data_IF_362694934162
#
_entry.id   IF_362694934162
#
_cell.length_a   1.000
_cell.length_b   1.000
_cell.length_c   1.000
_cell.angle_alpha   90.00
_cell.angle_beta   90.00
_cell.angle_gamma   90.00
#
_symmetry.space_group_name_H-M   'P 1'
#
loop_
_entity.id
_entity.type
_entity.pdbx_description
1 polymer ?
#
# COMPACT_ATOMS: atom_id res chain seq x y z
N UNK A 1 82.52 19.63 -0.91
CA UNK A 1 81.68 18.84 -0.16
C UNK A 1 80.36 18.11 -1.41
N UNK A 2 80.03 17.08 -1.55
CA UNK A 2 79.17 16.11 -2.17
C UNK A 2 77.97 16.94 -2.09
N UNK A 3 77.25 16.78 -2.74
CA UNK A 3 75.46 16.88 -2.69
C UNK A 3 74.96 15.84 -1.75
N UNK A 4 75.68 14.52 -1.90
CA UNK A 4 75.07 13.54 -1.07
C UNK A 4 75.74 13.14 0.27
N UNK A 5 76.51 14.23 0.76
CA UNK A 5 76.38 14.27 2.27
C UNK A 5 75.72 15.03 3.34
N UNK A 6 74.96 16.09 2.38
CA UNK A 6 73.82 16.89 2.79
C UNK A 6 72.25 16.16 2.60
N UNK A 7 72.31 15.56 1.89
CA UNK A 7 70.95 14.33 2.08
C UNK A 7 70.78 13.46 2.80
N UNK A 8 72.53 12.38 3.34
CA UNK A 8 72.58 12.17 3.98
C UNK A 8 72.40 12.41 6.09
N UNK A 9 72.40 13.58 6.05
CA UNK A 9 71.62 14.66 7.37
C UNK A 9 70.19 14.67 7.52
N UNK A 10 69.44 14.56 6.06
CA UNK A 10 68.07 14.78 6.33
C UNK A 10 67.34 13.40 6.31
N UNK A 11 68.36 12.08 5.83
CA UNK A 11 67.75 10.72 6.08
C UNK A 11 67.90 10.17 7.56
N UNK A 12 67.01 9.42 7.76
CA UNK A 12 67.19 8.94 9.29
C UNK A 12 68.12 8.21 9.94
N UNK A 13 68.92 8.14 10.75
CA UNK A 13 70.68 7.24 10.69
C UNK A 13 70.12 5.65 10.96
N UNK A 14 70.21 5.07 9.65
CA UNK A 14 70.26 3.46 9.89
C UNK A 14 68.78 2.97 9.49
N UNK A 15 68.73 1.68 9.23
CA UNK A 15 67.13 1.20 8.95
C UNK A 15 66.92 0.85 10.27
N UNK A 16 68.01 0.57 10.87
CA UNK A 16 67.22 0.24 12.48
C UNK A 16 66.57 1.51 13.47
N UNK A 17 67.15 2.60 13.35
CA UNK A 17 66.22 3.65 13.30
C UNK A 17 64.87 3.88 12.96
N UNK A 18 64.78 3.77 11.51
CA UNK A 18 63.38 3.60 10.83
C UNK A 18 62.53 2.61 11.94
N UNK A 19 63.30 1.35 11.74
CA UNK A 19 61.92 0.26 12.31
C UNK A 19 61.78 0.41 13.50
N UNK A 20 62.60 0.67 15.09
CA UNK A 20 62.09 1.20 16.32
C UNK A 20 60.98 2.57 15.62
N UNK A 21 61.13 3.02 14.69
CA UNK A 21 60.18 3.88 14.54
C UNK A 21 58.87 3.57 14.18
N UNK A 22 59.02 2.51 13.56
CA UNK A 22 58.04 1.47 13.21
C UNK A 22 57.09 1.08 13.86
N UNK A 23 58.23 0.70 15.07
CA UNK A 23 57.86 -0.46 16.06
C UNK A 23 57.07 0.56 17.04
N UNK A 24 57.81 1.91 17.37
CA UNK A 24 56.85 2.36 18.31
C UNK A 24 55.46 3.31 17.71
N UNK A 25 55.46 3.20 16.18
CA UNK A 25 54.07 3.46 15.59
C UNK A 25 53.16 2.40 16.02
N UNK A 26 53.50 1.24 15.83
CA UNK A 26 52.63 0.61 15.89
C UNK A 26 52.18 0.31 16.89
N UNK A 27 53.01 0.25 17.91
CA UNK A 27 52.66 0.22 19.58
C UNK A 27 51.48 1.47 19.82
N UNK A 28 52.13 2.49 19.50
CA UNK A 28 50.88 3.54 19.62
C UNK A 28 49.67 3.69 18.69
N UNK A 29 49.49 2.71 17.69
CA UNK A 29 48.86 2.67 17.33
C UNK A 29 47.60 1.24 17.88
N UNK A 30 48.55 0.13 18.26
CA UNK A 30 47.55 -0.93 19.51
C UNK A 30 47.47 0.06 20.12
N UNK A 31 47.77 0.69 21.23
CA UNK A 31 47.32 1.32 22.40
C UNK A 31 45.96 2.34 22.44
N UNK A 32 45.91 3.14 21.19
CA UNK A 32 45.18 3.98 20.69
C UNK A 32 43.84 2.81 19.96
N UNK A 33 44.07 1.86 19.69
CA UNK A 33 42.88 0.88 19.43
C UNK A 33 42.34 0.02 20.82
N UNK A 34 42.82 -0.33 21.32
CA UNK A 34 42.69 -0.78 22.58
C UNK A 34 41.93 0.02 23.99
N UNK A 35 42.60 1.12 23.44
CA UNK A 35 41.41 2.17 24.09
C UNK A 35 40.03 2.48 23.32
N UNK A 36 39.70 2.71 22.12
CA UNK A 36 38.65 2.57 21.42
C UNK A 36 37.92 1.35 21.93
N UNK A 37 38.63 -0.01 21.67
CA UNK A 37 37.72 -1.59 21.86
C UNK A 37 37.37 -0.77 23.19
N UNK A 38 38.02 -0.43 24.17
CA UNK A 38 37.34 -0.47 25.41
C UNK A 38 36.40 0.63 26.36
N UNK A 39 36.29 1.77 25.16
CA UNK A 39 35.73 2.90 25.36
C UNK A 39 34.32 2.49 24.55
N UNK A 40 34.30 1.57 23.86
CA UNK A 40 33.27 1.34 23.03
C UNK A 40 32.52 0.27 23.61
N UNK A 41 33.19 -0.82 24.05
CA UNK A 41 32.37 -1.29 25.31
C UNK A 41 32.03 -1.13 26.05
N UNK A 42 32.66 0.15 26.76
CA UNK A 42 31.79 0.46 27.51
C UNK A 42 30.69 1.60 27.76
N UNK A 43 30.83 2.02 26.36
CA UNK A 43 29.52 2.56 25.97
C UNK A 43 28.05 2.06 25.76
N UNK A 44 28.77 0.78 24.71
CA UNK A 44 27.86 -0.33 24.44
C UNK A 44 26.82 -0.94 25.55
N UNK A 45 28.24 -1.65 26.40
CA UNK A 45 27.64 -2.55 27.86
C UNK A 45 26.76 -1.17 28.91
N UNK A 46 27.09 -0.05 28.86
CA UNK A 46 26.20 0.79 29.79
C UNK A 46 24.97 1.13 29.04
N UNK A 47 24.90 1.60 27.87
CA UNK A 47 24.13 1.70 26.45
C UNK A 47 22.61 0.34 27.11
N UNK A 48 23.26 -0.85 26.75
CA UNK A 48 22.47 -2.55 26.78
C UNK A 48 22.40 -2.26 28.54
N UNK A 49 22.67 -2.03 29.45
CA UNK A 49 22.61 -1.85 30.83
C UNK A 49 21.22 -1.28 30.83
N UNK A 50 21.51 0.25 30.75
CA UNK A 50 20.07 0.82 31.10
C UNK A 50 19.01 0.40 29.58
N UNK A 51 19.24 0.03 28.63
CA UNK A 51 18.12 -0.28 27.74
C UNK A 51 17.35 -1.34 28.54
N UNK A 52 18.32 -2.77 28.97
CA UNK A 52 17.66 -3.60 28.94
C UNK A 52 16.93 -3.62 30.97
N UNK A 53 17.40 -2.72 31.61
CA UNK A 53 17.75 -2.91 33.17
C UNK A 53 16.63 -1.82 33.48
N UNK A 54 15.83 -0.50 32.68
CA UNK A 54 15.54 0.13 32.96
C UNK A 54 14.35 0.82 32.09
N UNK A 55 14.91 0.93 30.89
CA UNK A 55 14.19 0.74 29.46
C UNK A 55 12.44 0.12 28.96
N UNK A 56 13.43 -0.97 28.98
CA UNK A 56 13.13 -2.26 28.28
C UNK A 56 11.64 -3.02 29.62
N UNK A 57 12.15 -3.12 30.61
CA UNK A 57 11.08 -2.97 31.67
C UNK A 57 9.94 -2.15 31.97
N UNK A 58 9.93 -1.03 31.72
CA UNK A 58 9.08 0.58 31.33
C UNK A 58 8.23 0.34 30.47
N UNK A 59 8.95 -0.04 29.06
CA UNK A 59 8.07 -0.10 28.08
C UNK A 59 6.96 -1.45 28.17
N UNK A 60 7.88 -2.70 28.61
CA UNK A 60 7.00 -4.03 28.53
C UNK A 60 5.66 -3.54 29.69
N UNK A 61 5.90 -2.67 30.57
CA UNK A 61 5.09 -2.42 31.79
C UNK A 61 3.66 -1.30 31.12
N UNK A 62 3.96 -0.58 30.31
CA UNK A 62 3.77 0.17 29.45
C UNK A 62 2.50 -0.17 28.51
N UNK A 63 2.86 -1.66 27.85
CA UNK A 63 2.40 -2.44 27.08
C UNK A 63 1.18 -3.04 27.87
N UNK A 64 1.70 -3.59 28.77
CA UNK A 64 0.89 -4.33 29.88
C UNK A 64 -0.51 -3.42 30.62
N UNK A 65 -0.36 -2.32 30.68
CA UNK A 65 -1.60 -1.34 31.14
C UNK A 65 -2.05 -0.80 30.39
N UNK A 66 -1.48 -0.54 28.59
CA UNK A 66 -2.06 0.04 27.39
C UNK A 66 -3.30 -1.63 26.91
N UNK A 67 -2.86 -2.73 27.46
CA UNK A 67 -3.59 -3.72 27.19
C UNK A 67 -4.77 -3.78 28.17
N UNK A 68 -4.26 -3.93 29.32
CA UNK A 68 -5.04 -3.90 31.11
C UNK A 68 -6.30 -2.73 30.41
N UNK A 69 -6.05 -1.77 30.05
CA UNK A 69 -6.89 -0.41 29.71
C UNK A 69 -7.68 -0.84 28.49
N UNK A 70 -7.34 -0.94 27.57
CA UNK A 70 -7.77 -1.55 26.50
C UNK A 70 -9.18 -2.68 26.47
N UNK A 71 -8.80 -3.66 27.19
CA UNK A 71 -9.69 -4.39 27.73
C UNK A 71 -10.68 -4.22 28.59
N UNK A 72 -10.07 -3.52 29.43
CA UNK A 72 -11.49 -2.38 30.50
C UNK A 72 -12.42 -1.43 29.65
N UNK A 73 -11.63 -0.97 28.90
CA UNK A 73 -12.85 -0.46 27.89
C UNK A 73 -14.01 -0.85 26.84
N UNK A 74 -12.95 -2.21 26.54
CA UNK A 74 -13.53 -3.07 25.62
C UNK A 74 -15.33 -3.84 26.32
N UNK A 75 -14.74 -4.16 27.68
CA UNK A 75 -15.45 -4.66 28.57
C UNK A 75 -16.71 -3.69 29.16
N UNK A 76 -16.03 -2.32 29.13
CA UNK A 76 -17.45 -1.33 30.12
C UNK A 76 -18.27 -1.38 28.45
N UNK A 77 -17.61 -0.83 27.57
CA UNK A 77 -18.40 -0.71 26.23
C UNK A 77 -19.37 -1.53 25.79
N UNK A 78 -18.94 -3.09 25.98
CA UNK A 78 -19.85 -4.14 25.89
C UNK A 78 -20.91 -3.97 26.65
N UNK A 79 -20.93 -3.68 28.17
CA UNK A 79 -21.99 -4.02 29.07
C UNK A 79 -22.85 -2.72 29.08
N UNK A 80 -22.34 -1.54 28.61
CA UNK A 80 -23.14 -0.08 28.37
C UNK A 80 -23.98 -0.73 27.44
N UNK A 81 -23.02 -0.97 26.41
CA UNK A 81 -24.31 -1.32 24.70
C UNK A 81 -25.14 -2.14 24.78
N UNK A 82 -24.65 -3.47 25.07
CA UNK A 82 -25.98 -4.48 25.18
C UNK A 82 -26.62 -3.97 26.26
N UNK A 83 -26.79 -3.27 27.48
CA UNK A 83 -28.04 -2.29 28.45
C UNK A 83 -28.72 -1.49 27.30
N UNK A 84 -28.39 -0.63 26.51
CA UNK A 84 -28.60 0.42 25.26
C UNK A 84 -29.52 -0.31 24.38
N UNK A 85 -28.67 -1.43 24.05
CA UNK A 85 -29.29 -2.04 22.85
C UNK A 85 -29.72 -3.48 22.80
N UNK A 86 -30.62 -3.91 23.82
CA UNK A 86 -30.51 -5.65 23.91
C UNK A 86 -30.91 -6.35 22.68
N UNK A 87 -31.46 -5.76 22.04
CA UNK A 87 -32.68 -5.81 20.76
C UNK A 87 -31.45 -6.30 19.34
N UNK A 88 -30.41 -5.30 19.73
CA UNK A 88 -29.54 -5.63 18.40
C UNK A 88 -28.03 -6.69 18.65
N UNK A 89 -27.98 -7.49 17.60
CA UNK A 89 -27.11 -8.57 17.36
C UNK A 89 -25.85 -7.38 17.53
N UNK A 90 -24.47 -8.67 17.86
CA UNK A 90 -23.62 -7.95 17.52
C UNK A 90 -23.46 -6.99 16.72
N UNK A 91 -23.37 -7.65 14.97
CA UNK A 91 -22.85 -6.72 14.16
C UNK A 91 -23.91 -5.49 14.10
N UNK A 92 -24.41 -4.94 14.25
CA UNK A 92 -25.86 -4.38 13.73
C UNK A 92 -25.46 -3.55 14.78
N UNK A 93 -24.80 -3.68 16.41
CA UNK A 93 -24.38 -2.88 17.05
C UNK A 93 -23.13 -2.17 16.52
N UNK A 94 -22.23 -2.86 16.07
CA UNK A 94 -20.92 -2.35 15.81
C UNK A 94 -21.26 -0.72 14.34
N UNK A 95 -21.86 -1.68 13.51
CA UNK A 95 -22.64 -0.75 12.60
C UNK A 95 -23.24 0.23 12.69
N UNK A 96 -23.80 0.39 13.95
CA UNK A 96 -24.77 1.71 14.35
C UNK A 96 -23.66 2.73 15.69
N UNK A 97 -22.84 1.92 15.73
CA UNK A 97 -21.41 2.85 16.82
C UNK A 97 -20.81 3.44 15.36
N UNK A 98 -20.11 2.50 14.50
CA UNK A 98 -19.10 3.11 13.64
C UNK A 98 -20.23 4.37 12.63
N UNK A 99 -21.77 4.18 11.92
CA UNK A 99 -22.29 5.13 11.62
C UNK A 99 -22.27 6.39 12.48
N UNK A 100 -22.10 6.05 14.32
CA UNK A 100 -22.30 7.40 14.55
C UNK A 100 -21.13 8.55 15.13
N UNK A 101 -19.80 7.25 14.61
CA UNK A 101 -18.49 8.72 14.47
C UNK A 101 -19.06 9.15 13.32
N UNK A 102 -18.36 10.71 13.68
CA UNK A 102 -18.49 11.78 13.02
C UNK A 102 -17.61 11.67 11.53
N UNK A 103 -17.93 12.45 11.00
CA UNK A 103 -17.67 12.79 9.36
C UNK A 103 -16.26 13.01 9.27
N UNK A 104 -15.46 12.71 8.52
CA UNK A 104 -14.43 13.53 8.39
C UNK A 104 -14.40 14.96 8.42
N UNK A 105 -13.42 16.28 8.78
CA UNK A 105 -13.70 17.72 8.44
C UNK A 105 -12.58 17.83 7.72
N UNK A 106 -12.19 19.22 6.99
CA UNK A 106 -11.51 19.81 6.74
C UNK A 106 -11.40 19.48 5.38
N UNK A 107 -9.82 19.04 4.87
CA UNK A 107 -9.32 18.93 4.08
C UNK A 107 -9.03 17.52 3.71
N UNK A 108 -9.32 16.45 4.84
CA UNK A 108 -9.58 14.99 4.49
C UNK A 108 -11.26 14.78 3.73
N UNK A 109 -12.24 15.53 4.28
CA UNK A 109 -13.22 15.68 3.89
C UNK A 109 -13.68 16.03 2.64
N UNK A 110 -13.17 16.92 1.84
CA UNK A 110 -13.01 17.99 0.73
C UNK A 110 -12.82 16.79 -0.34
N UNK A 111 -11.49 15.98 0.13
CA UNK A 111 -11.00 14.78 -0.77
C UNK A 111 -11.83 13.75 -0.71
N UNK A 112 -12.22 12.99 0.25
CA UNK A 112 -13.56 11.91 -0.01
C UNK A 112 -14.73 12.46 -0.36
N UNK A 113 -15.14 13.68 -0.89
CA UNK A 113 -16.20 14.46 -1.53
C UNK A 113 -15.82 14.55 -3.00
N UNK A 114 -14.61 14.91 -2.99
CA UNK A 114 -14.05 14.44 -4.28
C UNK A 114 -13.76 13.00 -5.18
N UNK A 115 -13.65 12.06 -4.14
CA UNK A 115 -12.72 11.01 -4.89
C UNK A 115 -14.79 10.36 -4.86
N UNK A 116 -15.40 10.52 -4.71
CA UNK A 116 -17.30 9.95 -4.54
C UNK A 116 -17.31 10.41 -5.88
N UNK A 117 -17.33 12.37 -5.93
CA UNK A 117 -17.91 12.57 -7.10
C UNK A 117 -16.97 12.02 -8.06
N UNK A 118 -15.61 12.01 -8.58
CA UNK A 118 -14.83 11.05 -9.41
C UNK A 118 -15.41 9.34 -9.46
N UNK A 119 -15.97 8.58 -8.68
CA UNK A 119 -16.58 7.87 -8.73
C UNK A 119 -17.70 7.69 -8.91
N UNK A 120 -18.52 8.49 -9.00
CA UNK A 120 -20.17 8.41 -9.86
C UNK A 120 -19.53 8.56 -11.45
N UNK A 121 -18.46 9.26 -11.79
CA UNK A 121 -18.27 9.30 -13.44
C UNK A 121 -17.64 7.96 -13.46
N UNK A 122 -16.90 7.72 -12.40
CA UNK A 122 -16.56 6.10 -13.19
C UNK A 122 -17.61 5.01 -12.99
N UNK A 123 -18.79 5.35 -12.75
CA UNK A 123 -20.20 4.66 -12.46
C UNK A 123 -20.52 4.89 -13.85
N UNK A 124 -21.18 5.80 -14.02
CA UNK A 124 -21.39 6.08 -15.21
C UNK A 124 -20.78 5.54 -16.28
N UNK A 125 -19.71 5.93 -16.38
CA UNK A 125 -19.00 5.06 -17.67
C UNK A 125 -18.66 3.83 -17.93
N UNK A 126 -19.23 2.91 -16.42
CA UNK A 126 -18.97 1.66 -16.36
C UNK A 126 -20.23 1.39 -17.11
N UNK A 127 -21.40 1.81 -16.56
CA UNK A 127 -22.93 1.50 -16.80
C UNK A 127 -23.24 1.74 -18.52
N UNK A 128 -22.48 2.88 -19.00
CA UNK A 128 -22.65 3.27 -20.46
C UNK A 128 -21.87 1.97 -21.48
N UNK A 129 -20.43 1.12 -20.48
CA UNK A 129 -19.82 0.39 -21.51
C UNK A 129 -19.93 -1.00 -21.16
N UNK A 130 -21.15 -1.37 -20.31
CA UNK A 130 -21.51 -2.80 -19.51
C UNK A 130 -20.15 -3.69 -19.17
N UNK A 131 -19.45 -2.43 -17.93
CA UNK A 131 -18.35 -3.08 -17.40
C UNK A 131 -19.17 -2.97 -15.87
N UNK A 132 -18.57 -3.96 -15.33
CA UNK A 132 -19.05 -4.45 -13.79
C UNK A 132 -17.63 -4.27 -13.37
N UNK A 133 -17.70 -3.66 -11.77
CA UNK A 133 -17.14 -3.49 -10.73
C UNK A 133 -17.80 -3.76 -9.37
N UNK A 134 -17.00 -3.88 -8.28
CA UNK A 134 -17.81 -3.80 -7.28
C UNK A 134 -16.81 -3.11 -6.32
N UNK A 135 -17.41 -2.04 -4.59
CA UNK A 135 -16.68 -1.96 -3.96
C UNK A 135 -16.01 -2.89 -3.26
N UNK A 136 -14.31 -2.78 -3.19
CA UNK A 136 -14.00 -3.64 -2.14
C UNK A 136 -12.88 -3.17 -0.64
N UNK A 137 -12.36 -3.47 -0.26
CA UNK A 137 -11.81 -3.13 0.93
C UNK A 137 -11.99 -1.98 1.92
N UNK A 138 -11.66 -0.82 2.57
CA UNK A 138 -12.26 -0.04 3.22
C UNK A 138 -13.47 0.93 3.32
N UNK A 139 -13.49 0.81 1.47
CA UNK A 139 -14.59 1.52 0.81
C UNK A 139 -15.94 0.66 0.77
N UNK A 140 -15.91 -1.03 0.88
CA UNK A 140 -16.54 -1.64 1.06
C UNK A 140 -17.31 -1.84 2.80
N UNK A 141 -16.54 -1.68 3.64
CA UNK A 141 -16.68 -1.58 4.87
C UNK A 141 -17.29 -0.25 5.18
N UNK A 142 -16.84 0.75 4.83
CA UNK A 142 -17.55 2.11 4.82
C UNK A 142 -19.05 1.93 4.29
N UNK A 143 -19.20 1.45 2.96
CA UNK A 143 -20.33 1.08 2.62
C UNK A 143 -21.50 0.78 3.50
N UNK A 144 -21.17 -0.51 3.73
CA UNK A 144 -22.04 -1.56 4.36
C UNK A 144 -22.27 -0.63 5.79
N UNK A 145 -21.12 -0.34 6.09
CA UNK A 145 -21.57 0.04 7.54
C UNK A 145 -22.23 1.39 7.97
N UNK A 146 -22.11 2.46 6.98
CA UNK A 146 -22.73 3.50 7.61
C UNK A 146 -23.28 4.61 5.90
N UNK A 147 -22.83 3.65 4.56
CA UNK A 147 -23.12 4.19 3.66
C UNK A 147 -22.57 5.36 2.78
N UNK A 148 -21.45 5.30 3.54
CA UNK A 148 -20.26 6.12 2.98
C UNK A 148 -18.52 6.09 3.39
N UNK A 149 -17.60 7.18 3.43
CA UNK A 149 -16.24 6.57 4.08
C UNK A 149 -15.81 6.54 5.47
N UNK A 150 -15.15 5.43 5.85
CA UNK A 150 -14.77 5.60 6.96
C UNK A 150 -14.30 6.91 7.40
N UNK A 151 -14.27 7.43 8.47
CA UNK A 151 -13.90 8.95 8.64
C UNK A 151 -12.54 9.29 8.57
N UNK A 152 -11.53 8.50 8.59
CA UNK A 152 -9.82 8.25 8.34
C UNK A 152 -9.59 7.70 6.92
N UNK A 153 -10.77 7.37 6.15
CA UNK A 153 -10.02 6.53 4.96
C UNK A 153 -10.16 8.04 4.19
N UNK A 154 -9.00 8.03 2.84
CA UNK A 154 -9.12 9.21 2.20
C UNK A 154 -9.75 8.74 0.70
N UNK A 155 -9.09 7.38 0.39
CA UNK A 155 -9.79 6.94 -1.12
C UNK A 155 -10.61 5.99 -1.31
N UNK A 156 -10.56 5.48 -2.53
CA UNK A 156 -11.75 4.55 -3.08
C UNK A 156 -11.75 3.55 -3.85
N UNK A 157 -11.37 2.13 -3.39
CA UNK A 157 -11.11 1.00 -3.24
C UNK A 157 -12.41 0.76 -4.79
N UNK A 158 -12.41 -0.35 -5.57
CA UNK A 158 -13.15 -1.13 -6.32
C UNK A 158 -11.91 -1.96 -6.89
N UNK A 159 -13.12 -3.24 -7.33
CA UNK A 159 -12.56 -4.43 -7.84
C UNK A 159 -13.37 -4.62 -9.08
N UNK A 160 -12.53 -5.02 -10.27
CA UNK A 160 -13.26 -5.58 -11.82
C UNK A 160 -12.08 -6.77 -11.92
N UNK A 161 -12.74 -7.10 -13.05
CA UNK A 161 -12.38 -8.48 -14.44
C UNK A 161 -11.43 -7.82 -14.91
N UNK A 162 -10.34 -8.26 -15.00
CA UNK A 162 -9.60 -8.07 -16.25
C UNK A 162 -10.01 -7.55 -17.42
N UNK A 163 -11.13 -8.47 -17.93
CA UNK A 163 -11.60 -8.32 -19.03
C UNK A 163 -12.63 -7.22 -18.99
N UNK A 164 -12.65 -6.45 -17.93
CA UNK A 164 -13.95 -5.37 -17.77
C UNK A 164 -12.99 -4.09 -17.49
N UNK A 165 -11.57 -4.01 -16.70
CA UNK A 165 -10.56 -3.03 -16.73
C UNK A 165 -9.88 -3.01 -18.40
N UNK A 166 -9.75 -3.92 -19.10
CA UNK A 166 -9.41 -3.76 -20.38
C UNK A 166 -10.52 -2.36 -21.24
N UNK A 167 -11.63 -3.08 -20.65
CA UNK A 167 -12.90 -2.36 -21.80
C UNK A 167 -12.38 -1.36 -21.10
N UNK A 168 -12.62 -0.56 -20.10
CA UNK A 168 -12.45 0.53 -19.29
C UNK A 168 -11.47 1.19 -19.83
N UNK A 169 -9.88 0.67 -20.05
CA UNK A 169 -9.15 1.44 -20.81
C UNK A 169 -9.44 1.53 -22.16
N UNK A 170 -10.13 0.60 -23.33
CA UNK A 170 -10.41 0.99 -24.08
C UNK A 170 -11.23 2.24 -24.28
N UNK A 171 -12.24 2.18 -23.62
CA UNK A 171 -13.28 3.33 -23.80
C UNK A 171 -13.12 4.42 -23.05
N UNK A 172 -11.71 4.54 -22.40
CA UNK A 172 -11.27 6.03 -22.16
C UNK A 172 -9.68 6.66 -22.82
N UNK A 173 -9.29 5.73 -23.90
CA UNK A 173 -8.13 6.01 -24.50
C UNK A 173 -7.95 7.07 -25.19
N UNK A 174 -9.25 8.24 -25.63
CA UNK A 174 -9.65 9.23 -25.87
C UNK A 174 -10.37 10.24 -25.02
N UNK A 175 -10.77 9.92 -24.51
CA UNK A 175 -11.32 10.40 -23.08
C UNK A 175 -10.27 12.19 -22.55
N UNK A 176 -11.17 13.08 -22.73
CA UNK A 176 -10.03 13.93 -21.94
C UNK A 176 -10.33 14.36 -20.58
N UNK A 177 -10.81 14.14 -20.61
CA UNK A 177 -11.62 14.43 -18.84
C UNK A 177 -10.94 13.38 -17.82
N UNK A 178 -10.96 12.30 -18.03
CA UNK A 178 -10.49 10.85 -17.33
C UNK A 178 -9.74 10.19 -18.28
N UNK A 179 -8.93 9.56 -17.60
CA UNK A 179 -7.57 8.38 -17.79
C UNK A 179 -7.59 7.10 -16.73
N UNK A 180 -6.98 6.38 -17.28
CA UNK A 180 -6.47 5.11 -16.57
C UNK A 180 -4.20 5.01 -16.38
N UNK A 181 -3.94 5.35 -15.44
CA UNK A 181 -2.77 5.18 -14.97
C UNK A 181 -2.35 4.21 -14.36
N UNK A 182 -0.99 3.73 -15.09
CA UNK A 182 -0.61 2.03 -14.52
C UNK A 182 0.88 2.53 -14.05
N UNK A 183 0.90 2.30 -12.67
CA UNK A 183 2.30 2.53 -11.94
C UNK A 183 2.43 1.45 -11.24
N UNK A 184 3.80 1.16 -11.41
CA UNK A 184 4.68 -0.05 -10.63
C UNK A 184 5.51 0.26 -9.40
N UNK A 185 4.85 -0.39 -8.39
CA UNK A 185 5.13 -0.18 -6.76
C UNK A 185 6.16 -0.75 -5.87
N UNK A 186 7.03 -0.62 -6.01
CA UNK A 186 8.41 -1.42 -5.69
C UNK A 186 8.16 -2.04 -3.92
N UNK A 187 7.30 -1.36 -3.04
CA UNK A 187 7.07 -2.11 -1.74
C UNK A 187 6.34 -3.29 -1.79
N UNK A 188 4.87 -3.11 -2.55
CA UNK A 188 4.20 -4.30 -2.60
C UNK A 188 4.54 -5.61 -3.24
N UNK A 189 5.20 -4.89 -4.34
CA UNK A 189 5.82 -5.69 -5.57
C UNK A 189 4.44 -5.80 -6.63
N UNK A 190 3.54 -4.68 -6.98
CA UNK A 190 2.17 -4.93 -7.64
C UNK A 190 2.40 -3.69 -8.77
N UNK A 191 1.46 -4.25 -10.07
CA UNK A 191 1.15 -3.03 -10.81
C UNK A 191 -0.71 -2.12 -10.66
N UNK A 192 0.04 -1.29 -10.13
CA UNK A 192 -1.63 -0.79 -9.37
C UNK A 192 -1.78 0.07 -10.83
N UNK A 193 -3.20 -0.12 -10.84
CA UNK A 193 -4.57 0.28 -11.94
C UNK A 193 -4.90 1.40 -11.23
N UNK A 194 -5.39 2.80 -11.78
CA UNK A 194 -6.09 3.79 -10.99
C UNK A 194 -6.73 4.39 -12.22
N UNK A 195 -8.43 5.01 -11.94
CA UNK A 195 -8.79 5.56 -12.60
C UNK A 195 -8.81 7.36 -11.56
N UNK A 196 -7.93 8.19 -13.37
CA UNK A 196 -8.40 9.90 -12.12
C UNK A 196 -8.74 10.50 -13.32
N UNK A 197 -8.88 11.76 -13.11
CA UNK A 197 -8.77 13.36 -13.99
C UNK A 197 -7.82 13.28 -14.58
N UNK A 198 -7.82 13.45 -16.08
CA UNK A 198 -6.68 14.48 -17.00
C UNK A 198 -6.06 15.80 -15.80
N UNK A 199 -7.28 16.35 -15.46
CA UNK A 199 -6.84 17.66 -14.31
C UNK A 199 -5.92 17.72 -13.62
N UNK A 200 -4.73 18.04 -13.20
CA UNK A 200 -3.86 17.86 -12.53
C UNK A 200 -4.35 18.67 -11.45
N UNK A 201 -5.43 19.52 -11.09
CA UNK A 201 -5.99 20.57 -9.96
C UNK A 201 -7.23 19.65 -9.18
N UNK A 202 -7.27 18.15 -9.95
CA UNK A 202 -8.38 17.21 -9.62
C UNK A 202 -7.49 16.31 -8.99
N UNK A 203 -6.09 16.28 -8.13
CA UNK A 203 -5.34 15.10 -7.62
C UNK A 203 -6.18 13.82 -7.19
N UNK A 204 -7.55 13.18 -7.75
CA UNK A 204 -8.53 12.52 -6.75
C UNK A 204 -8.03 10.92 -7.77
N UNK A 205 -8.18 10.15 -7.60
CA UNK A 205 -7.90 8.84 -7.70
C UNK A 205 -8.78 7.75 -7.38
N UNK A 206 -9.49 6.57 -8.07
CA UNK A 206 -9.94 5.18 -7.72
C UNK A 206 -9.04 4.14 -8.16
N UNK A 207 -8.81 3.37 -7.05
CA UNK A 207 -7.84 2.20 -7.31
C UNK A 207 -9.00 0.86 -7.37
N UNK A 208 -8.17 0.57 -8.59
CA UNK A 208 -9.02 -0.68 -9.20
C UNK A 208 -8.08 -1.65 -9.08
N UNK A 209 -8.50 -2.76 -8.10
CA UNK A 209 -7.71 -3.81 -7.94
C UNK A 209 -8.71 -5.32 -9.04
N UNK A 210 -7.61 -5.76 -9.81
CA UNK A 210 -7.71 -7.34 -10.59
C UNK A 210 -8.45 -8.14 -10.17
N UNK A 211 -9.18 -8.52 -10.77
CA UNK A 211 -9.40 -9.84 -10.98
C UNK A 211 -9.41 -10.74 -12.05
N UNK A 212 -8.98 -11.97 -11.88
CA UNK A 212 -8.72 -12.76 -13.45
C UNK A 212 -9.62 -14.27 -12.61
N UNK A 213 -9.56 -15.27 -13.64
CA UNK A 213 -10.87 -16.68 -13.64
C UNK A 213 -9.94 -17.58 -12.80
N UNK A 214 -10.76 -17.87 -11.84
CA UNK A 214 -10.14 -18.85 -11.07
C UNK A 214 -10.61 -20.41 -12.01
N UNK A 215 -9.93 -21.09 -12.66
CA UNK A 215 -9.89 -22.67 -12.88
C UNK A 215 -10.38 -23.44 -11.87
N UNK A 216 -10.45 -23.24 -10.39
CA UNK A 216 -10.44 -24.15 -9.26
C UNK A 216 -11.24 -23.22 -7.98
N UNK A 217 -12.21 -23.00 -7.42
CA UNK A 217 -12.63 -22.59 -5.90
C UNK A 217 -12.16 -23.74 -5.13
N UNK A 218 -11.24 -24.15 -4.69
CA UNK A 218 -10.74 -24.87 -3.26
C UNK A 218 -9.50 -24.30 -2.60
N UNK A 219 -9.68 -24.81 -1.51
CA UNK A 219 -8.55 -24.05 -0.46
C UNK A 219 -7.22 -24.68 -1.00
N UNK A 220 -7.00 -25.60 -1.46
CA UNK A 220 -5.66 -25.68 -2.42
C UNK A 220 -5.34 -24.86 -3.41
N UNK A 221 -6.34 -24.74 -4.25
CA UNK A 221 -6.18 -23.36 -5.22
C UNK A 221 -5.77 -21.89 -4.59
N UNK A 222 -6.66 -21.61 -3.75
CA UNK A 222 -6.43 -20.71 -2.94
C UNK A 222 -4.88 -20.35 -2.38
N UNK A 223 -4.76 -21.50 -1.61
CA UNK A 223 -2.93 -21.54 -0.49
C UNK A 223 -2.02 -21.65 -1.67
N UNK A 224 -2.35 -22.53 -2.85
CA UNK A 224 -1.30 -21.79 -3.99
C UNK A 224 -1.13 -21.40 -5.22
N UNK A 225 -2.04 -19.98 -4.96
CA UNK A 225 -1.87 -18.84 -5.72
C UNK A 225 -1.23 -17.49 -5.03
N UNK A 226 -1.92 -17.83 -3.38
CA UNK A 226 -1.19 -16.85 -2.25
C UNK A 226 0.32 -17.47 -2.32
N UNK A 227 0.80 -18.59 -2.61
CA UNK A 227 1.94 -18.90 -2.52
C UNK A 227 2.62 -18.15 -3.49
N UNK A 228 2.66 -18.38 -4.82
CA UNK A 228 3.26 -18.19 -6.00
C UNK A 228 3.19 -16.39 -5.70
N UNK A 229 2.11 -15.88 -5.37
CA UNK A 229 2.62 -14.59 -5.17
C UNK A 229 3.24 -14.06 -4.11
N UNK A 230 3.49 -14.79 -3.04
CA UNK A 230 4.65 -14.74 -2.21
C UNK A 230 6.29 -14.96 -2.97
N UNK A 231 5.83 -16.42 -3.72
CA UNK A 231 7.45 -16.16 -4.50
C UNK A 231 7.48 -15.35 -5.92
N UNK A 232 6.62 -14.37 -5.84
CA UNK A 232 7.11 -13.64 -6.82
C UNK A 232 7.52 -12.67 -6.29
N UNK A 233 7.35 -12.02 -4.91
CA UNK A 233 7.33 -11.11 -4.51
C UNK A 233 9.29 -11.50 -4.19
N UNK A 234 9.20 -12.81 -3.72
CA UNK A 234 10.83 -12.84 -3.25
C UNK A 234 11.67 -13.41 -4.53
N UNK A 235 10.97 -12.93 -5.58
CA UNK A 235 11.77 -13.43 -6.67
C UNK A 235 12.68 -11.89 -7.01
N UNK A 236 11.73 -10.58 -6.74
CA UNK A 236 11.86 -8.87 -7.16
C UNK A 236 13.18 -9.24 -5.88
N UNK A 237 12.96 -9.93 -4.92
CA UNK A 237 13.74 -8.83 -3.76
C UNK A 237 14.91 -9.94 -4.17
N UNK A 238 14.99 -11.01 -4.47
CA UNK A 238 16.29 -11.81 -4.13
C UNK A 238 17.33 -11.47 -5.73
N UNK A 239 16.56 -10.43 -6.92
CA UNK A 239 17.03 -10.43 -7.89
C UNK A 239 17.25 -8.78 -8.06
N UNK A 240 17.04 -7.99 -6.81
CA UNK A 240 17.03 -6.64 -6.99
C UNK A 240 18.27 -5.75 -7.54
N UNK A 241 18.97 -6.42 -7.44
CA UNK A 241 20.48 -5.45 -8.67
C UNK A 241 19.44 -5.64 -10.35
N UNK A 242 18.93 -6.35 -10.69
CA UNK A 242 18.50 -6.57 -11.81
C UNK A 242 17.11 -5.55 -12.16
N UNK A 243 16.63 -4.97 -11.06
CA UNK A 243 15.75 -4.09 -11.08
C UNK A 243 16.00 -2.92 -10.27
N UNK A 244 17.22 -2.38 -10.51
CA UNK A 244 17.86 -1.44 -9.48
C UNK A 244 16.94 0.01 -10.13
N UNK A 245 16.30 0.51 -11.56
CA UNK A 245 15.91 1.34 -11.44
C UNK A 245 14.72 1.17 -10.77
N UNK A 246 13.86 0.21 -10.66
CA UNK A 246 12.30 0.31 -10.13
C UNK A 246 12.71 0.20 -8.36
N UNK A 247 13.63 -0.23 -8.01
CA UNK A 247 14.04 -0.09 -6.59
C UNK A 247 14.04 1.48 -6.34
N UNK A 248 14.69 2.30 -7.52
CA UNK A 248 15.44 3.84 -6.70
C UNK A 248 14.30 4.47 -7.13
N UNK A 249 13.05 3.88 -8.08
CA UNK A 249 11.93 4.98 -8.32
C UNK A 249 10.81 3.95 -7.73
N UNK A 250 10.22 4.14 -6.73
CA UNK A 250 9.38 2.93 -6.20
C UNK A 250 8.29 2.95 -6.99
N UNK A 251 7.60 4.37 -7.30
CA UNK A 251 6.68 4.12 -7.82
C UNK A 251 6.59 4.66 -9.19
N UNK A 252 7.15 3.07 -10.41
CA UNK A 252 7.36 3.54 -12.08
C UNK A 252 6.36 4.02 -12.74
N UNK A 253 6.48 4.82 -13.06
CA UNK A 253 5.03 5.11 -14.24
C UNK A 253 5.41 4.42 -15.52
N UNK A 254 3.94 3.39 -16.16
CA UNK A 254 4.37 3.32 -17.78
C UNK A 254 4.21 5.01 -18.57
N UNK A 255 5.15 4.75 -19.41
CA UNK A 255 5.58 5.92 -20.22
C UNK A 255 4.17 6.78 -20.78
N UNK A 256 3.35 5.95 -21.28
CA UNK A 256 1.91 5.92 -21.44
C UNK A 256 1.17 6.55 -21.08
N UNK A 257 1.63 6.60 -19.81
CA UNK A 257 0.05 6.68 -18.11
C UNK A 257 0.74 8.56 -18.31
N UNK A 258 -0.48 8.87 -17.61
CA UNK A 258 -0.51 10.37 -17.38
C UNK A 258 -0.19 10.34 -15.50
N UNK A 259 -0.28 11.64 -15.09
CA UNK A 259 0.04 11.83 -13.49
C UNK A 259 -1.20 11.13 -13.18
N UNK A 260 -0.68 9.95 -12.02
CA UNK A 260 -1.69 10.15 -10.67
C UNK A 260 -0.76 10.60 -9.63
N UNK A 261 -1.42 10.89 -8.17
CA UNK A 261 -1.22 11.18 -7.09
C UNK A 261 -0.24 10.09 -6.36
N UNK A 262 0.35 10.47 -5.65
CA UNK A 262 1.43 8.95 -4.75
C UNK A 262 1.50 9.47 -3.20
N UNK A 263 1.81 8.67 -2.64
CA UNK A 263 2.00 8.95 -1.08
C UNK A 263 3.65 9.34 -1.07
N UNK A 264 4.22 9.63 -2.19
CA UNK A 264 5.32 9.83 -2.19
C UNK A 264 5.86 10.69 -3.37
N UNK A 265 6.93 11.91 -3.07
CA UNK A 265 7.57 12.37 -4.17
C UNK A 265 7.99 11.72 -5.76
N UNK A 266 7.53 11.91 -6.74
CA UNK A 266 7.73 11.37 -8.01
C UNK A 266 8.05 12.38 -9.38
N UNK A 267 9.16 12.14 -9.40
CA UNK A 267 9.74 13.20 -11.06
C UNK A 267 9.23 12.69 -12.17
N UNK A 268 8.36 12.63 -12.39
CA UNK A 268 7.41 11.74 -13.58
C UNK A 268 8.56 12.53 -15.10
N UNK A 269 8.98 13.67 -15.27
CA UNK A 269 10.18 14.12 -16.06
C UNK A 269 10.78 13.25 -16.59
N UNK A 270 11.87 13.50 -15.23
CA UNK A 270 12.78 12.65 -15.12
C UNK A 270 12.74 11.02 -15.51
N UNK A 271 11.34 10.48 -14.94
CA UNK A 271 11.12 9.21 -15.15
C UNK A 271 10.52 8.63 -17.09
N UNK A 272 10.17 9.44 -17.30
CA UNK A 272 10.08 9.83 -18.98
C UNK A 272 11.13 9.96 -19.72
N UNK A 273 12.15 10.95 -19.60
CA UNK A 273 13.82 10.69 -19.99
C UNK A 273 14.53 9.56 -19.67
N UNK A 274 14.18 8.72 -18.66
CA UNK A 274 15.06 7.28 -18.29
C UNK A 274 14.35 6.01 -18.52
N UNK A 275 12.94 6.21 -17.84
CA UNK A 275 12.46 4.92 -18.33
C UNK A 275 12.05 4.29 -19.63
N UNK A 276 12.91 3.95 -20.38
CA UNK A 276 12.86 2.79 -21.57
C UNK A 276 11.54 1.71 -21.30
N UNK A 277 10.96 1.68 -22.75
CA UNK A 277 9.88 0.90 -22.27
C UNK A 277 10.57 -0.94 -21.98
N UNK A 278 11.74 -0.64 -22.23
CA UNK A 278 12.58 -2.10 -22.03
C UNK A 278 12.64 -2.15 -20.11
N UNK A 279 12.42 -1.71 -19.38
CA UNK A 279 12.51 -1.57 -17.92
C UNK A 279 11.59 -1.75 -17.43
N UNK A 280 9.75 -1.34 -17.95
CA UNK A 280 8.67 -1.81 -17.73
C UNK A 280 8.38 -3.32 -18.47
N UNK A 281 8.80 -3.39 -19.50
CA UNK A 281 8.91 -4.72 -20.29
C UNK A 281 9.30 -6.07 -19.53
N UNK A 282 10.60 -5.61 -18.66
CA UNK A 282 11.26 -6.72 -17.74
C UNK A 282 10.58 -6.66 -16.80
N UNK A 283 10.16 -5.73 -15.92
CA UNK A 283 8.78 -6.18 -14.93
C UNK A 283 8.20 -6.95 -15.25
N UNK A 284 7.18 -6.11 -16.27
CA UNK A 284 6.06 -7.26 -16.57
C UNK A 284 6.20 -8.53 -17.33
N UNK A 285 7.52 -8.81 -17.53
CA UNK A 285 7.68 -9.86 -17.88
C UNK A 285 7.65 -11.12 -17.25
N UNK A 286 8.33 -10.55 -15.85
CA UNK A 286 7.93 -11.69 -14.36
C UNK A 286 6.50 -11.70 -13.98
N UNK A 287 6.13 -10.56 -14.10
CA UNK A 287 4.66 -10.69 -14.15
C UNK A 287 3.98 -12.08 -14.88
N UNK A 288 4.22 -11.68 -15.86
CA UNK A 288 3.49 -12.38 -16.96
C UNK A 288 3.82 -14.13 -17.24
N UNK A 289 4.84 -14.36 -16.43
CA UNK A 289 5.54 -15.60 -16.24
C UNK A 289 4.65 -16.78 -15.26
N UNK A 290 5.03 -15.47 -14.15
CA UNK A 290 4.45 -16.16 -13.21
C UNK A 290 2.75 -15.93 -13.22
N UNK A 291 2.31 -15.44 -13.81
CA UNK A 291 0.62 -15.93 -14.57
C UNK A 291 0.42 -16.51 -15.09
N UNK A 292 1.21 -16.81 -16.50
CA UNK A 292 1.25 -18.65 -16.98
C UNK A 292 1.28 -19.80 -16.15
N UNK A 293 2.71 -19.42 -15.06
CA UNK A 293 3.12 -20.78 -14.39
C UNK A 293 1.72 -20.91 -13.33
N UNK A 294 0.64 -19.73 -12.84
CA UNK A 294 -0.91 -20.15 -12.33
C UNK A 294 -1.65 -20.88 -13.65
N UNK A 295 -1.52 -20.46 -14.67
CA UNK A 295 -2.57 -21.14 -15.25
C UNK A 295 -2.22 -22.65 -15.88
N UNK A 296 -0.76 -22.66 -15.92
CA UNK A 296 0.05 -24.03 -16.09
C UNK A 296 -0.24 -25.22 -15.25
N UNK A 297 -0.93 -24.87 -13.53
CA UNK A 297 -0.70 -25.38 -12.53
C UNK A 297 -2.24 -25.79 -12.53
N UNK A 298 -3.01 -25.24 -13.14
CA UNK A 298 -4.69 -24.70 -13.36
C UNK A 298 -5.08 -24.43 -12.59
N UNK A 299 -4.55 -23.38 -11.93
CA UNK A 299 -5.06 -22.01 -10.76
C UNK A 299 -6.13 -21.35 -11.61
N UNK A 300 -5.83 -20.37 -12.45
CA UNK A 300 -5.88 -19.82 -13.46
C UNK A 300 -6.42 -20.51 -14.89
N UNK A 301 -8.00 -19.52 -15.52
CA UNK A 301 -8.40 -20.31 -16.78
C UNK A 301 -8.60 -18.80 -17.96
N UNK A 302 -8.78 -19.09 -18.81
CA UNK A 302 -9.67 -17.99 -20.05
C UNK A 302 -10.94 -18.61 -19.89
N UNK A 303 -11.64 -19.44 -19.31
CA UNK A 303 -12.45 -19.91 -19.53
C UNK A 303 -13.67 -18.70 -18.63
N UNK A 304 -15.13 -18.60 -19.74
CA UNK A 304 -15.90 -17.69 -19.18
C UNK A 304 -16.47 -17.95 -18.10
N UNK A 305 -16.53 -19.01 -17.27
CA UNK A 305 -17.72 -19.53 -15.90
C UNK A 305 -16.91 -19.44 -15.40
N UNK A 306 -15.51 -19.48 -14.74
CA UNK A 306 -14.44 -19.69 -14.17
C UNK A 306 -14.95 -18.65 -12.63
N UNK A 307 -14.76 -18.98 -11.63
CA UNK A 307 -15.13 -18.08 -10.09
C UNK A 307 -13.63 -17.13 -10.24
N UNK A 308 -13.76 -16.42 -9.10
CA UNK A 308 -12.58 -14.78 -9.27
C UNK A 308 -11.82 -15.20 -8.65
N UNK A 309 -10.39 -15.23 -9.22
CA UNK A 309 -9.29 -15.12 -8.44
C UNK A 309 -8.40 -13.68 -8.24
N UNK A 310 -7.98 -12.94 -7.53
CA UNK A 310 -7.56 -12.03 -6.92
C UNK A 310 -6.09 -11.92 -7.82
N UNK A 311 -5.82 -11.40 -9.09
CA UNK A 311 -5.20 -11.28 -9.82
C UNK A 311 -3.18 -11.44 -9.64
N UNK A 312 -2.23 -12.13 -9.69
CA UNK A 312 -0.96 -12.07 -9.36
C UNK A 312 -0.07 -11.02 -9.26
N UNK A 313 -0.20 -10.05 -10.13
CA UNK A 313 -0.03 -8.70 -10.27
C UNK A 313 -0.59 -7.26 -9.48
N UNK A 314 -1.36 -7.72 -8.49
CA UNK A 314 -1.91 -6.79 -7.80
C UNK A 314 -1.43 -7.36 -6.26
N UNK A 315 -1.87 -6.01 -5.52
CA UNK A 315 -1.18 -5.83 -4.33
C UNK A 315 -1.46 -7.14 -2.73
N UNK A 316 -1.38 -7.69 -2.07
CA UNK A 316 -1.19 -8.55 -1.33
C UNK A 316 -0.77 -8.55 -0.12
N UNK A 317 -1.31 -7.40 0.52
CA UNK A 317 -1.15 -7.10 2.22
C UNK A 317 -1.72 -8.15 3.33
N UNK A 318 -2.35 -9.04 3.09
CA UNK A 318 -3.05 -10.44 4.31
C UNK A 318 -2.74 -11.21 3.46
N UNK A 319 -1.77 -12.11 4.24
CA UNK A 319 -1.65 -13.13 3.48
C UNK A 319 -2.84 -14.57 4.13
N UNK A 320 -3.64 -14.02 5.17
CA UNK A 320 -4.95 -14.89 5.40
C UNK A 320 -5.64 -14.60 4.65
N UNK A 321 -5.91 -13.58 3.74
CA UNK A 321 -7.61 -13.05 3.15
C UNK A 321 -7.34 -14.27 1.54
N UNK A 322 -8.63 -14.22 1.68
CA UNK A 322 -9.08 -15.42 0.82
C UNK A 322 -9.01 -14.27 -0.76
N UNK A 323 -8.46 -14.83 -1.52
CA UNK A 323 -7.81 -14.64 -2.71
C UNK A 323 -8.77 -14.96 -4.41
N UNK A 324 -9.63 -16.29 -3.82
CA UNK A 324 -9.99 -16.82 -4.88
C UNK A 324 -12.01 -16.93 -4.07
N UNK A 325 -13.16 -16.14 -4.87
CA UNK A 325 -14.14 -16.14 -4.53
C UNK A 325 -15.12 -16.72 -5.26
N UNK A 326 -15.79 -17.61 -5.51
CA UNK A 326 -17.12 -18.11 -6.21
C UNK A 326 -17.88 -17.03 -6.42
N UNK A 327 -18.25 -16.65 -7.65
CA UNK A 327 -18.81 -16.08 -8.70
C UNK A 327 -20.23 -15.56 -8.28
N UNK A 328 -21.01 -16.37 -8.14
CA UNK A 328 -22.25 -16.05 -7.02
C UNK A 328 -22.38 -15.33 -5.40
N UNK A 329 -20.84 -15.02 -4.90
CA UNK A 329 -20.59 -14.12 -4.03
C UNK A 329 -20.58 -12.55 -4.76
N UNK A 330 -20.09 -12.18 -6.03
CA UNK A 330 -19.85 -10.82 -6.50
C UNK A 330 -20.46 -11.25 -6.98
N UNK A 331 -20.72 -11.77 -8.59
CA UNK A 331 -22.27 -11.23 -9.23
C UNK A 331 -23.38 -11.88 -8.97
N UNK A 332 -24.82 -11.29 -9.34
CA UNK A 332 -25.02 -9.78 -9.89
C UNK A 332 -24.55 -9.09 -8.86
N UNK A 333 -23.74 -7.99 -9.30
CA UNK A 333 -23.74 -6.51 -8.45
C UNK A 333 -24.85 -6.29 -7.86
N UNK A 334 -24.94 -5.45 -6.79
CA UNK A 334 -26.10 -4.55 -6.30
C UNK A 334 -25.93 -3.28 -6.38
N UNK A 335 -26.85 -2.44 -6.00
CA UNK A 335 -26.40 -0.78 -5.67
C UNK A 335 -26.79 -0.79 -4.25
N UNK A 336 -25.71 -0.01 -3.77
CA UNK A 336 -25.42 0.32 -2.27
C UNK A 336 -25.63 1.59 -2.06
N UNK A 337 -26.51 2.42 -1.43
CA UNK A 337 -26.28 4.35 -0.83
C UNK A 337 -24.52 4.04 -0.52
N UNK A 338 -24.25 5.22 -0.97
CA UNK A 338 -22.57 5.63 -0.80
C UNK A 338 -22.56 7.63 -0.53
N UNK A 339 -22.87 8.34 0.47
CA UNK A 339 -23.34 9.81 0.54
C UNK A 339 -24.24 9.92 -0.49
N UNK A 340 -24.33 10.84 -1.20
CA UNK A 340 -25.37 11.22 -2.44
C UNK A 340 -25.37 10.43 -3.38
N UNK A 341 -24.22 9.22 -3.47
CA UNK A 341 -24.45 8.38 -4.99
C UNK A 341 -24.80 6.88 -4.53
N UNK A 342 -24.78 6.39 -5.30
CA UNK A 342 -25.18 4.65 -4.87
C UNK A 342 -24.26 3.83 -5.98
N UNK A 343 -23.47 3.10 -5.14
CA UNK A 343 -22.22 2.37 -5.94
C UNK A 343 -22.23 0.78 -5.97
N UNK A 344 -21.77 0.03 -7.15
CA UNK A 344 -21.99 -1.33 -6.89
C UNK A 344 -21.05 -2.11 -5.84
N UNK A 345 -21.69 -3.02 -5.01
CA UNK A 345 -21.13 -3.87 -4.35
C UNK A 345 -21.49 -5.35 -4.46
N UNK A 346 -20.42 -5.95 -4.13
CA UNK A 346 -20.50 -7.76 -4.25
C UNK A 346 -22.41 -8.23 -4.27
N UNK A 347 -22.58 -8.78 -4.65
CA UNK A 347 -24.25 -9.88 -4.67
C UNK A 347 -24.48 -10.33 -2.89
N UNK A 348 -23.13 -10.68 -2.27
CA UNK A 348 -23.29 -11.05 -0.91
C UNK A 348 -22.30 -10.26 -0.08
N UNK A 349 -21.98 -8.78 -0.28
CA UNK A 349 -21.56 -8.12 0.07
C UNK A 349 -21.12 -8.38 1.58
N UNK A 350 -21.98 -8.43 2.24
CA UNK A 350 -21.69 -8.81 3.79
C UNK A 350 -20.47 -9.94 4.34
N UNK A 351 -20.87 -11.53 3.46
CA UNK A 351 -20.58 -11.96 3.44
C UNK A 351 -18.73 -12.37 3.36
N UNK A 352 -18.26 -11.16 1.60
CA UNK A 352 -17.18 -10.77 1.61
C UNK A 352 -16.92 -10.11 2.39
N UNK A 353 -17.16 -9.14 2.70
CA UNK A 353 -16.29 -8.20 4.00
C UNK A 353 -16.35 -9.13 5.56
N UNK A 354 -16.66 -10.29 5.91
CA UNK A 354 -17.25 -11.11 7.14
C UNK A 354 -15.98 -11.86 6.66
N UNK A 355 -15.62 -12.90 5.68
CA UNK A 355 -13.83 -13.48 4.74
C UNK A 355 -12.97 -12.79 4.74
N UNK A 356 -13.09 -11.32 4.74
CA UNK A 356 -12.09 -10.11 4.49
C UNK A 356 -11.47 -9.80 5.94
N UNK A 357 -12.65 -9.21 6.65
CA UNK A 357 -12.77 -8.70 8.00
C UNK A 357 -13.25 -9.36 9.00
N UNK A 358 -13.14 -10.48 9.60
CA UNK A 358 -13.87 -11.38 10.67
C UNK A 358 -14.03 -10.55 11.84
N UNK A 359 -15.26 -10.17 12.13
CA UNK A 359 -15.27 -9.11 13.10
C UNK A 359 -15.92 -7.57 12.91
N UNK A 360 -15.78 -6.92 11.70
CA UNK A 360 -16.02 -5.71 11.23
C UNK A 360 -17.71 -5.14 11.50
N UNK A 361 -17.84 -4.04 10.96
CA UNK A 361 -16.65 -2.50 11.57
C UNK A 361 -15.90 -2.88 13.00
N UNK A 362 -14.61 -2.92 12.84
CA UNK A 362 -14.08 -2.41 13.97
C UNK A 362 -13.30 -1.18 13.83
N UNK A 363 -12.69 -0.89 15.09
CA UNK A 363 -11.42 0.47 14.86
C UNK A 363 -10.45 0.07 14.89
N UNK A 364 -9.22 0.10 13.69
CA UNK A 364 -8.25 -0.45 13.24
C UNK A 364 -6.63 0.45 14.07
N UNK A 365 -6.24 -0.33 14.23
CA UNK A 365 -4.69 0.02 15.18
C UNK A 365 -3.84 0.91 14.78
N UNK A 366 -4.01 1.34 13.43
CA UNK A 366 -3.69 2.84 12.46
C UNK A 366 -4.53 3.46 12.38
N UNK A 367 -5.71 3.28 12.80
CA UNK A 367 -6.44 4.82 12.50
C UNK A 367 -5.69 6.23 12.05
N UNK A 368 -4.64 6.32 12.51
CA UNK A 368 -3.78 7.82 12.63
C UNK A 368 -2.85 7.47 11.68
N UNK A 369 -2.60 6.38 10.65
CA UNK A 369 -1.62 6.24 9.33
C UNK A 369 -2.41 5.97 7.88
N UNK A 370 -3.72 6.08 7.72
CA UNK A 370 -3.93 5.69 6.76
C UNK A 370 -3.52 7.05 5.43
N UNK A 371 -2.77 7.57 5.30
CA UNK A 371 -2.21 8.59 4.13
C UNK A 371 -2.14 7.77 2.90
N UNK A 372 -2.95 8.36 1.95
CA UNK A 372 -2.88 7.50 0.90
C UNK A 372 -2.36 8.74 0.07
N UNK A 373 -2.70 10.11 0.09
CA UNK A 373 -1.74 11.06 -0.15
C UNK A 373 -1.43 11.82 0.34
N UNK A 374 0.05 12.73 -0.55
CA UNK A 374 0.93 13.73 -0.38
C UNK A 374 0.47 14.46 0.64
N UNK A 375 0.74 14.82 1.91
CA UNK A 375 -0.07 15.80 3.01
C UNK A 375 -0.32 17.22 2.91
N UNK A 376 0.71 17.55 1.60
CA UNK A 376 0.46 19.25 0.49
C UNK A 376 0.18 19.45 -0.22
N UNK A 377 -0.69 18.32 -0.67
CA UNK A 377 -1.42 18.10 -1.79
C UNK A 377 -2.82 19.31 -2.02
N UNK A 378 -3.21 19.43 -0.89
CA UNK A 378 -4.02 20.82 -0.65
C UNK A 378 -3.68 21.85 -0.01
N UNK A 379 -2.29 21.93 -0.16
CA UNK A 379 -1.89 22.92 0.33
C UNK A 379 -2.22 24.45 -0.50
N UNK A 380 -2.22 23.55 -2.02
CA UNK A 380 -2.07 24.77 -3.26
C UNK A 380 -4.21 25.18 -3.11
N UNK A 381 -3.91 26.38 -3.09
CA UNK A 381 -5.28 26.95 -3.08
C UNK A 381 -5.75 26.74 -4.79
N UNK A 382 -5.78 26.70 -5.35
CA UNK A 382 -5.99 26.55 -6.66
C UNK A 382 -7.09 25.13 -6.88
N UNK A 383 -6.01 24.29 -6.33
CA UNK A 383 -6.30 22.67 -6.42
C UNK A 383 -7.58 22.54 -5.31
N UNK A 384 -7.53 23.39 -4.19
CA UNK A 384 -8.41 23.14 -3.32
C UNK A 384 -9.93 23.73 -3.86
N UNK A 385 -9.80 24.89 -4.60
CA UNK A 385 -11.02 26.08 -5.13
C UNK A 385 -11.29 24.70 -6.23
N UNK A 386 -10.64 23.91 -7.31
CA UNK A 386 -10.97 23.23 -8.23
C UNK A 386 -12.15 22.08 -7.69
N UNK A 387 -11.29 21.22 -6.92
CA UNK A 387 -12.16 20.28 -6.10
C UNK A 387 -13.07 20.67 -5.74
N UNK A 388 -13.20 21.51 -4.87
CA UNK A 388 -14.76 22.07 -3.81
C UNK A 388 -16.00 22.50 -5.77
N UNK A 389 -15.07 22.87 -6.36
CA UNK A 389 -16.46 23.44 -7.54
C UNK A 389 -16.56 22.00 -8.42
N UNK A 390 -15.26 21.01 -8.22
CA UNK A 390 -15.71 19.84 -8.96
C UNK A 390 -16.96 18.81 -8.07
N UNK A 391 -17.02 19.54 -7.15
CA UNK A 391 -17.52 18.31 -6.10
C UNK A 391 -19.02 18.90 -6.03
N UNK A 392 -19.50 20.53 -6.25
CA UNK A 392 -20.88 20.95 -6.63
C UNK A 392 -21.57 20.82 -8.18
N UNK A 393 -20.69 20.23 -8.86
CA UNK A 393 -20.99 20.09 -10.22
C UNK A 393 -21.30 18.73 -10.25
N UNK A 394 -20.67 17.58 -9.49
CA UNK A 394 -21.28 16.23 -9.37
C UNK A 394 -22.65 15.65 -8.13
N UNK A 395 -22.35 17.15 -7.31
CA UNK A 395 -24.08 16.27 -6.40
C UNK A 395 -24.79 17.30 -7.30
#
# INVERSE_FOLDING_TARGET
MSLLSTIKKILPGSSRSLHAMHEDMDRRFDEVFARIEQADSGINMNINYKFDTRLFPEIELLKQRQQSLSEQMSLRFELLARRAYPDLTPFELRCKIFDALPDAEGDIRLMQQANAALMSKLDAICAANNIQYWLSYGSLVGTLSRSGFIPWDDDIDICMLRSDADKLTAALKDDPEYQITLVYDWFVKCRQVRFCSTNSLIPCFVDISIYDRAAENSKRANDRLRQLRIELMDFFDKNEHEFSFWKDNPWMFHPDSGLSVQCGDVDLEAQRTVVSSAEIDLVQSVFDSFNEKAHALGLLTDEPHGDFAYAIDNVFDAPKRKIIWDRNDILPVRKHPFGGFSFSVPAKAEKVADACYPGWPYMPMDICGHDHFAKDVLSDPDVRSAMAKFVVECN
#
